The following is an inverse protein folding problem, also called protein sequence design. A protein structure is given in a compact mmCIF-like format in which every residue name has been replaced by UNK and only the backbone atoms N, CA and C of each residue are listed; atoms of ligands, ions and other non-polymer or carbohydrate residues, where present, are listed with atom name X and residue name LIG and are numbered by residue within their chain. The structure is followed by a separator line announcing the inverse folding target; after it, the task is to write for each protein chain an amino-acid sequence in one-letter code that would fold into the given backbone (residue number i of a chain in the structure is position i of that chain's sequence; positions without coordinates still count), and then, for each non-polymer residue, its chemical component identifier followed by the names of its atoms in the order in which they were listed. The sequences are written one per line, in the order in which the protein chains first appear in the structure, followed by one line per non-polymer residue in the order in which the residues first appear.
data_IF_495172189603
#
_entry.id   IF_495172189603
#
_cell.length_a   1.000
_cell.length_b   1.000
_cell.length_c   1.000
_cell.angle_alpha   90.00
_cell.angle_beta   90.00
_cell.angle_gamma   90.00
#
_symmetry.space_group_name_H-M   'P 1'
#
loop_
_entity.id
_entity.type
_entity.pdbx_description
1 polymer ?
#
# COMPACT_ATOMS: atom_id res chain seq x y z
N UNK A 1 4.07 27.20 21.96
CA UNK A 1 3.16 27.26 20.63
C UNK A 1 3.60 25.54 19.88
N UNK A 2 4.58 24.81 20.46
CA UNK A 2 5.47 23.53 19.74
C UNK A 2 4.19 22.57 20.27
N UNK A 3 4.21 22.52 21.66
CA UNK A 3 3.30 21.05 22.46
C UNK A 3 2.27 20.72 21.86
N UNK A 4 1.49 22.03 21.02
CA UNK A 4 -0.13 21.61 21.66
C UNK A 4 -0.08 21.41 19.53
N UNK A 5 1.07 21.53 18.56
CA UNK A 5 0.33 20.61 17.54
C UNK A 5 0.85 19.61 17.20
N UNK A 6 1.49 19.11 17.92
CA UNK A 6 1.82 17.27 18.11
C UNK A 6 0.21 16.50 18.48
N UNK A 7 -0.29 17.61 19.44
CA UNK A 7 -1.68 16.45 20.01
C UNK A 7 -2.71 16.45 19.15
N UNK A 8 -2.45 17.02 17.78
CA UNK A 8 -3.72 17.42 16.78
C UNK A 8 -3.25 15.98 15.70
N UNK A 9 -2.13 15.41 15.61
CA UNK A 9 -2.07 14.39 14.85
C UNK A 9 -2.82 13.22 14.65
N UNK A 10 -3.96 13.38 13.91
CA UNK A 10 -4.71 11.83 14.29
C UNK A 10 -4.27 10.63 14.05
N UNK A 11 -2.90 10.68 13.39
CA UNK A 11 -2.01 9.66 13.01
C UNK A 11 -0.92 9.35 13.59
N UNK A 12 -0.54 9.19 14.47
CA UNK A 12 1.07 9.09 15.26
C UNK A 12 1.68 7.92 14.81
N UNK A 13 2.29 8.35 12.72
CA UNK A 13 2.91 7.51 11.67
C UNK A 13 4.30 7.74 11.84
N UNK A 14 5.44 7.62 11.70
CA UNK A 14 6.47 8.14 11.60
C UNK A 14 6.65 8.68 10.60
N UNK A 15 6.10 8.55 9.39
CA UNK A 15 6.08 8.45 7.89
C UNK A 15 4.86 10.11 7.21
N UNK A 16 3.80 9.56 7.68
CA UNK A 16 2.51 10.06 6.83
C UNK A 16 1.96 10.87 8.35
N UNK A 17 2.28 12.18 7.90
CA UNK A 17 1.43 13.42 8.45
C UNK A 17 0.11 13.56 7.98
N UNK A 18 -0.96 13.26 8.33
CA UNK A 18 -2.21 14.05 8.15
C UNK A 18 -2.55 15.71 8.54
N UNK A 19 -2.64 16.26 7.85
CA UNK A 19 -3.27 17.68 8.70
C UNK A 19 -4.68 17.87 8.27
N UNK A 20 -5.40 18.59 9.01
CA UNK A 20 -6.68 19.60 9.22
C UNK A 20 -6.42 20.40 8.32
N UNK A 21 -6.63 21.01 7.30
CA UNK A 21 -6.54 22.38 6.40
C UNK A 21 -7.73 23.32 7.08
N UNK A 22 -7.25 24.34 7.12
CA UNK A 22 -8.59 25.54 7.23
C UNK A 22 -8.41 26.78 6.53
N UNK A 23 -9.46 26.86 5.44
CA UNK A 23 -9.12 28.09 4.81
C UNK A 23 -10.43 28.81 5.40
N UNK A 24 -9.80 30.05 5.36
CA UNK A 24 -10.69 31.27 6.20
C UNK A 24 -10.78 32.28 4.88
N UNK A 25 -11.81 32.85 4.15
CA UNK A 25 -11.75 33.32 3.23
C UNK A 25 -10.96 33.66 2.48
N UNK A 26 -10.34 32.78 1.82
CA UNK A 26 -9.13 32.90 1.16
C UNK A 26 -10.26 33.12 -0.60
N UNK A 27 -9.73 34.11 -0.70
CA UNK A 27 -10.19 34.54 -2.54
C UNK A 27 -9.08 34.25 -3.75
N UNK A 28 -9.23 33.54 -4.53
CA UNK A 28 -8.54 33.37 -5.82
C UNK A 28 -9.47 34.03 -6.86
N UNK A 29 -8.16 34.38 -8.01
CA UNK A 29 -8.79 34.97 -9.18
C UNK A 29 -9.13 33.59 -10.04
N UNK A 30 -10.33 33.84 -11.32
CA UNK A 30 -10.66 32.94 -11.78
C UNK A 30 -9.94 31.87 -12.23
N UNK A 31 -8.74 32.78 -13.07
CA UNK A 31 -7.69 31.74 -13.48
C UNK A 31 -7.04 30.49 -12.54
N UNK A 32 -6.85 30.39 -11.53
CA UNK A 32 -6.71 29.49 -10.62
C UNK A 32 -7.54 28.17 -10.11
N UNK A 33 -8.41 28.34 -11.21
CA UNK A 33 -9.40 27.05 -10.72
C UNK A 33 -9.21 26.40 -12.16
N UNK A 34 -8.70 24.96 -11.71
CA UNK A 34 -8.23 23.92 -12.16
C UNK A 34 -9.30 22.83 -13.23
N UNK A 35 -9.31 22.78 -13.82
CA UNK A 35 -10.15 22.59 -15.09
C UNK A 35 -11.58 23.23 -15.23
N UNK A 36 -12.51 22.73 -15.24
CA UNK A 36 -14.33 22.89 -15.28
C UNK A 36 -15.06 23.15 -14.08
N UNK A 37 -15.86 24.47 -13.92
CA UNK A 37 -16.47 24.39 -12.76
C UNK A 37 -17.67 23.07 -12.66
N UNK A 38 -17.52 22.61 -11.54
CA UNK A 38 -18.62 21.22 -11.43
C UNK A 38 -17.92 20.09 -12.15
N UNK A 39 -16.75 19.87 -12.50
CA UNK A 39 -15.78 18.75 -12.68
C UNK A 39 -14.52 18.20 -12.47
N UNK A 40 -14.46 19.05 -10.81
CA UNK A 40 -13.48 18.89 -10.18
C UNK A 40 -13.53 17.24 -9.38
N UNK A 41 -14.41 16.54 -9.50
CA UNK A 41 -14.02 14.94 -9.39
C UNK A 41 -13.91 14.07 -10.23
N UNK A 42 -14.34 14.26 -11.38
CA UNK A 42 -13.54 13.41 -12.91
C UNK A 42 -12.13 13.86 -12.87
N UNK A 43 -12.03 14.99 -12.96
CA UNK A 43 -10.64 15.05 -12.78
C UNK A 43 -9.29 14.60 -11.98
N UNK A 44 -10.04 14.90 -10.54
CA UNK A 44 -9.66 14.16 -9.44
C UNK A 44 -9.48 12.73 -9.94
N UNK A 45 -10.55 11.84 -10.28
CA UNK A 45 -10.38 10.30 -10.43
C UNK A 45 -9.37 9.97 -11.61
N UNK A 46 -9.42 10.29 -12.83
CA UNK A 46 -8.14 10.91 -13.77
C UNK A 46 -7.06 10.54 -12.77
N UNK A 47 -6.72 11.43 -11.80
CA UNK A 47 -5.35 11.28 -11.22
C UNK A 47 -5.28 10.15 -10.31
N UNK A 48 -6.45 9.93 -9.69
CA UNK A 48 -6.37 8.65 -8.35
C UNK A 48 -6.41 7.30 -9.05
N UNK A 49 -6.47 7.03 -10.47
CA UNK A 49 -6.13 5.84 -11.43
C UNK A 49 -5.00 6.01 -11.51
N UNK A 50 -3.93 6.52 -11.87
CA UNK A 50 -2.73 6.47 -11.69
C UNK A 50 -2.24 6.75 -10.62
N UNK A 51 -2.17 7.01 -9.23
CA UNK A 51 -1.94 6.88 -7.95
C UNK A 51 -2.38 5.85 -7.54
N UNK A 52 -3.37 4.97 -7.64
CA UNK A 52 -3.50 3.41 -7.26
C UNK A 52 -2.22 2.79 -8.13
N UNK A 53 -1.62 2.52 -9.14
CA UNK A 53 -0.92 2.12 -9.84
C UNK A 53 0.33 1.98 -8.90
N UNK A 54 0.96 3.65 -8.39
CA UNK A 54 2.22 4.19 -8.05
C UNK A 54 1.71 3.67 -6.69
N UNK A 55 0.72 3.44 -6.16
CA UNK A 55 0.64 2.73 -4.53
C UNK A 55 1.20 1.33 -4.53
N UNK A 56 0.78 0.61 -6.38
CA UNK A 56 0.70 -0.47 -5.93
C UNK A 56 2.39 -0.79 -6.09
N UNK A 57 3.39 0.01 -6.86
CA UNK A 57 4.44 -0.50 -6.81
C UNK A 57 5.23 0.20 -5.72
N UNK A 58 5.13 0.93 -5.30
CA UNK A 58 5.50 1.31 -3.73
C UNK A 58 5.57 -0.43 -2.85
N UNK A 59 4.07 -0.31 -2.69
CA UNK A 59 3.62 -1.52 -2.00
C UNK A 59 4.84 -2.35 -2.27
N UNK A 60 5.14 -3.12 -3.71
CA UNK A 60 6.29 -3.89 -4.26
C UNK A 60 7.76 -3.56 -3.68
N UNK A 61 8.27 -2.31 -3.40
CA UNK A 61 9.50 -2.15 -3.54
C UNK A 61 9.62 -2.27 -1.94
N UNK A 62 8.03 -1.99 -1.15
CA UNK A 62 8.40 -1.81 0.34
C UNK A 62 8.20 -3.82 0.53
N UNK A 63 7.58 -4.40 0.15
CA UNK A 63 7.55 -6.09 0.27
C UNK A 63 8.83 -6.55 -0.11
N UNK A 64 9.09 -6.38 -1.05
CA UNK A 64 11.00 -6.73 -1.19
C UNK A 64 11.71 -6.48 -0.28
N UNK A 65 11.86 -5.29 0.23
CA UNK A 65 13.16 -5.18 1.17
C UNK A 65 12.76 -5.37 2.46
N UNK A 66 10.65 -6.05 2.62
CA UNK A 66 10.67 -6.61 4.19
C UNK A 66 10.90 -8.30 3.98
N UNK A 67 10.79 -8.70 2.84
CA UNK A 67 10.87 -10.11 2.69
C UNK A 67 12.87 -10.31 2.39
N UNK A 68 13.53 -9.37 1.91
CA UNK A 68 15.07 -9.65 2.12
C UNK A 68 15.19 -9.55 3.32
N UNK A 69 14.74 -8.86 4.55
CA UNK A 69 15.31 -8.56 5.57
C UNK A 69 14.64 -9.95 6.51
N UNK A 70 13.24 -10.43 6.38
CA UNK A 70 13.00 -11.78 6.88
C UNK A 70 13.52 -12.61 6.55
N UNK A 71 13.99 -13.17 5.30
CA UNK A 71 15.07 -13.97 4.64
C UNK A 71 16.47 -13.70 5.91
N UNK A 72 17.19 -12.73 5.49
CA UNK A 72 18.37 -12.81 6.15
C UNK A 72 18.16 -13.24 7.91
N UNK A 73 17.18 -12.90 8.27
CA UNK A 73 17.00 -13.39 10.01
C UNK A 73 16.95 -14.29 9.91
N UNK A 74 15.91 -15.29 9.14
CA UNK A 74 15.41 -16.53 9.10
C UNK A 74 16.59 -17.52 9.00
N UNK A 75 17.58 -16.98 7.59
CA UNK A 75 19.40 -17.33 7.69
C UNK A 75 19.84 -17.85 8.79
N UNK A 76 20.19 -16.60 9.73
CA UNK A 76 20.79 -16.57 10.49
C UNK A 76 20.83 -16.43 12.40
N UNK A 77 19.19 -16.38 12.68
CA UNK A 77 18.95 -16.83 13.90
C UNK A 77 18.70 -17.96 13.87
N UNK A 78 19.44 -18.69 14.94
CA UNK A 78 19.39 -20.08 14.99
C UNK A 78 18.58 -20.58 16.66
N UNK A 79 17.82 -21.13 16.42
CA UNK A 79 16.72 -21.80 17.28
C UNK A 79 16.65 -23.51 17.62
N UNK A 80 16.85 -23.72 18.76
CA UNK A 80 16.67 -25.34 18.51
C UNK A 80 17.85 -26.50 17.41
N UNK A 81 19.08 -25.37 17.74
CA UNK A 81 20.55 -26.09 16.89
C UNK A 81 20.48 -25.62 15.70
N UNK A 82 19.65 -25.27 14.83
CA UNK A 82 19.52 -25.06 13.68
C UNK A 82 18.84 -23.25 13.52
N UNK A 83 19.16 -23.15 12.26
CA UNK A 83 18.32 -21.68 11.54
C UNK A 83 16.94 -21.94 11.62
N UNK A 84 16.31 -21.00 11.99
CA UNK A 84 15.00 -20.71 12.27
C UNK A 84 14.53 -20.53 10.61
N UNK A 85 14.62 -20.75 9.79
CA UNK A 85 14.38 -20.49 8.23
C UNK A 85 14.21 -21.74 7.69
N UNK A 86 15.30 -23.21 8.56
CA UNK A 86 14.87 -24.64 8.21
C UNK A 86 13.63 -25.12 8.95
N UNK A 87 12.66 -24.23 9.74
CA UNK A 87 11.11 -24.88 9.93
C UNK A 87 10.43 -24.61 9.09
N UNK A 88 9.49 -25.50 8.60
CA UNK A 88 8.94 -25.47 7.61
C UNK A 88 7.99 -23.87 8.16
N UNK A 89 7.32 -23.75 8.55
CA UNK A 89 6.38 -22.92 9.01
C UNK A 89 6.85 -21.33 8.81
N UNK A 90 8.48 -21.26 9.10
CA UNK A 90 9.31 -19.92 9.09
C UNK A 90 9.34 -19.96 7.08
N UNK A 91 9.83 -21.20 6.78
CA UNK A 91 10.38 -21.36 5.15
C UNK A 91 9.21 -21.38 4.33
N UNK A 92 7.68 -21.63 4.56
CA UNK A 92 6.23 -21.55 4.14
C UNK A 92 5.95 -20.11 3.96
N UNK A 93 6.15 -19.34 5.27
CA UNK A 93 5.84 -18.13 5.11
C UNK A 93 6.89 -16.77 4.13
N UNK A 94 7.83 -17.38 4.35
CA UNK A 94 9.01 -16.90 2.94
C UNK A 94 8.34 -17.06 1.60
N UNK A 95 8.07 -17.96 1.08
CA UNK A 95 7.67 -18.92 0.10
C UNK A 95 6.23 -18.01 -0.44
N UNK A 96 5.54 -18.31 0.53
CA UNK A 96 4.27 -17.60 0.04
C UNK A 96 4.23 -15.84 -0.01
N UNK A 97 5.42 -15.41 0.73
CA UNK A 97 5.68 -13.82 0.41
C UNK A 97 6.20 -13.41 -1.30
N UNK A 98 7.47 -14.64 -1.44
CA UNK A 98 8.08 -14.31 -2.38
C UNK A 98 7.26 -14.72 -4.18
N UNK A 99 5.73 -14.86 -3.85
CA UNK A 99 5.03 -16.12 -5.11
C UNK A 99 3.98 -14.51 -4.89
N UNK A 100 3.37 -14.24 -3.40
CA UNK A 100 2.21 -13.18 -3.91
C UNK A 100 2.98 -11.48 -4.44
N UNK A 101 4.79 -11.44 -3.76
CA UNK A 101 5.34 -10.42 -4.71
C UNK A 101 5.63 -10.39 -5.81
N UNK A 102 5.89 -11.73 -6.39
CA UNK A 102 6.22 -12.21 -7.79
C UNK A 102 4.54 -12.01 -8.62
N UNK A 103 3.71 -11.93 -8.09
CA UNK A 103 2.31 -11.50 -8.98
C UNK A 103 1.84 -10.35 -8.88
N UNK A 104 2.59 -9.70 -7.53
CA UNK A 104 1.69 -7.97 -7.66
C UNK A 104 2.91 -7.35 -8.70
N UNK A 105 3.62 -7.86 -8.78
CA UNK A 105 4.76 -6.96 -9.52
C UNK A 105 4.37 -7.37 -11.18
N UNK A 106 4.24 -8.85 -11.97
CA UNK A 106 3.69 -8.74 -12.57
C UNK A 106 1.98 -7.83 -13.43
N UNK A 107 1.18 -7.95 -12.07
CA UNK A 107 -0.19 -7.20 -12.15
C UNK A 107 0.66 -5.76 -12.46
N UNK A 108 1.26 -5.00 -11.70
CA UNK A 108 1.74 -3.77 -11.92
C UNK A 108 2.49 -3.09 -13.05
N UNK A 109 2.79 -4.14 -13.84
CA UNK A 109 3.84 -4.02 -14.93
C UNK A 109 2.65 -4.11 -15.93
N UNK A 110 1.59 -5.25 -15.76
CA UNK A 110 0.55 -5.35 -17.04
C UNK A 110 -0.06 -3.89 -17.08
N UNK A 111 -0.74 -3.37 -15.91
CA UNK A 111 -1.71 -2.29 -15.89
C UNK A 111 -0.52 -0.73 -16.31
N UNK A 112 0.30 -0.79 -15.99
CA UNK A 112 1.78 0.31 -16.62
C UNK A 112 1.45 -0.22 -18.14
N UNK A 113 1.97 -1.38 -18.68
CA UNK A 113 1.87 -1.75 -20.02
C UNK A 113 0.43 -1.24 -20.81
N UNK A 114 -0.40 -1.05 -20.03
CA UNK A 114 -2.12 -0.92 -20.51
C UNK A 114 -2.09 0.61 -20.36
N UNK A 115 -1.49 1.33 -19.22
CA UNK A 115 -1.75 2.84 -19.17
C UNK A 115 -0.97 3.51 -20.23
N UNK A 116 0.18 2.91 -20.77
CA UNK A 116 1.20 3.46 -21.65
C UNK A 116 0.60 3.15 -22.85
N UNK A 117 -0.48 2.25 -23.53
CA UNK A 117 -1.09 2.14 -24.27
C UNK A 117 -2.55 2.41 -24.40
N UNK A 118 -2.71 3.18 -23.69
CA UNK A 118 -4.06 3.88 -23.33
C UNK A 118 -5.23 2.95 -23.16
N UNK A 119 -5.11 1.97 -22.74
CA UNK A 119 -5.79 0.86 -22.41
C UNK A 119 -6.41 0.44 -21.15
N UNK A 120 -5.83 1.07 -19.96
CA UNK A 120 -6.10 0.89 -18.59
C UNK A 120 -7.44 1.32 -18.03
N UNK A 121 -8.10 0.89 -17.50
CA UNK A 121 -9.46 0.52 -16.74
C UNK A 121 -9.29 1.03 -15.61
N UNK A 122 -10.03 1.76 -14.49
CA UNK A 122 -10.21 1.90 -13.26
C UNK A 122 -9.96 0.69 -12.81
N UNK A 123 -11.16 -0.03 -13.11
CA UNK A 123 -11.01 -1.77 -12.78
C UNK A 123 -9.15 -2.15 -12.93
N UNK A 124 -8.57 -2.49 -13.76
CA UNK A 124 -7.09 -2.43 -13.61
C UNK A 124 -6.32 -1.69 -12.59
N UNK A 125 -6.50 -0.20 -12.28
CA UNK A 125 -5.45 0.16 -11.18
C UNK A 125 -6.12 -0.21 -9.63
N UNK A 126 -7.79 -0.32 -9.73
CA UNK A 126 -7.97 -1.09 -8.44
C UNK A 126 -7.49 -2.52 -8.46
N UNK A 127 -7.74 -3.38 -9.27
CA UNK A 127 -7.13 -4.76 -8.75
C UNK A 127 -5.62 -4.60 -8.21
N UNK A 128 -4.56 -3.56 -8.61
CA UNK A 128 -3.18 -3.10 -8.44
C UNK A 128 -3.22 -2.86 -7.33
N UNK A 129 -4.38 -1.81 -6.91
CA UNK A 129 -4.11 -1.27 -5.83
C UNK A 129 -4.41 -2.41 -4.51
N UNK A 130 -5.67 -2.93 -4.80
CA UNK A 130 -6.24 -3.66 -3.34
C UNK A 130 -5.15 -5.00 -3.54
N UNK A 131 -5.01 -6.01 -4.48
CA UNK A 131 -3.92 -6.93 -4.03
C UNK A 131 -2.74 -6.25 -3.44
N UNK A 132 -1.78 -5.14 -4.31
CA UNK A 132 -0.10 -4.97 -3.47
C UNK A 132 -0.63 -4.70 -2.19
N UNK A 133 -1.66 -3.58 -2.21
CA UNK A 133 -1.73 -3.50 -0.32
C UNK A 133 -2.18 -4.70 0.16
N UNK A 134 -2.90 -5.48 0.24
CA UNK A 134 -3.06 -6.72 0.75
C UNK A 134 -2.55 -7.31 1.20
N UNK A 135 -1.48 -7.71 -0.06
CA UNK A 135 0.10 -8.39 -0.20
C UNK A 135 1.25 -7.79 0.68
N UNK A 136 1.52 -6.71 0.84
CA UNK A 136 2.46 -5.85 1.46
C UNK A 136 2.30 -6.15 2.88
N UNK A 137 0.58 -6.22 3.60
CA UNK A 137 0.37 -5.64 4.71
C UNK A 137 0.80 -7.71 5.54
N UNK A 138 0.07 -8.57 4.59
CA UNK A 138 0.77 -9.83 4.61
C UNK A 138 1.93 -9.84 5.24
N UNK A 139 2.72 -9.74 4.03
CA UNK A 139 4.55 -9.58 4.02
C UNK A 139 4.38 -8.87 5.35
N UNK A 140 4.46 -8.30 5.87
CA UNK A 140 4.51 -7.33 7.11
C UNK A 140 4.65 -8.08 8.20
N UNK A 141 3.50 -8.67 8.24
CA UNK A 141 2.84 -9.22 9.47
C UNK A 141 3.67 -10.17 10.13
N UNK A 142 3.75 -11.47 8.39
CA UNK A 142 4.77 -12.50 9.05
C UNK A 142 6.22 -12.27 9.06
N UNK A 143 6.33 -11.09 8.32
CA UNK A 143 8.34 -10.47 9.12
C UNK A 143 8.09 -9.87 10.06
N UNK A 144 7.45 -9.65 11.10
CA UNK A 144 7.01 -9.38 12.57
C UNK A 144 6.95 -11.01 12.90
N UNK A 145 6.66 -11.90 12.69
CA UNK A 145 6.69 -13.05 13.40
C UNK A 145 7.55 -13.80 13.44
N UNK A 146 8.49 -13.86 12.07
CA UNK A 146 9.79 -14.51 11.74
C UNK A 146 10.91 -13.91 12.85
N UNK A 147 10.47 -12.73 12.66
CA UNK A 147 12.03 -11.63 14.19
C UNK A 147 11.53 -12.15 15.05
N UNK A 148 10.09 -12.87 15.13
CA UNK A 148 9.93 -12.66 16.89
C UNK A 148 9.65 -11.34 18.33
N UNK A 149 10.07 -11.53 19.01
CA UNK A 149 10.43 -10.29 19.64
C UNK A 149 10.49 -9.38 19.00
N UNK A 150 12.01 -9.72 18.73
CA UNK A 150 12.77 -8.83 18.02
C UNK A 150 12.28 -7.91 17.20
N UNK A 151 11.00 -8.38 16.64
CA UNK A 151 10.22 -7.61 15.39
C UNK A 151 9.24 -6.29 16.20
N UNK A 152 9.03 -6.54 17.41
CA UNK A 152 8.59 -5.61 18.13
C UNK A 152 9.13 -4.42 18.51
N UNK A 153 10.29 -4.49 18.85
CA UNK A 153 11.49 -3.46 18.99
C UNK A 153 11.68 -2.50 18.29
N UNK A 154 11.57 -1.33 18.83
CA UNK A 154 11.69 -0.10 17.94
C UNK A 154 13.29 0.19 17.26
N UNK A 155 14.53 -0.36 17.81
CA UNK A 155 15.45 -0.65 17.39
C UNK A 155 15.53 -1.32 15.66
N UNK A 156 14.37 -2.20 15.58
CA UNK A 156 14.03 -3.09 14.53
C UNK A 156 13.52 -2.04 12.93
N UNK A 157 13.58 -2.05 12.05
CA UNK A 157 12.65 -1.33 10.87
C UNK A 157 11.34 -1.95 10.85
N UNK A 158 11.38 -3.74 10.89
CA UNK A 158 10.39 -4.49 10.64
C UNK A 158 9.17 -4.14 11.29
N UNK A 159 8.96 -3.73 12.61
CA UNK A 159 7.75 -3.09 13.50
C UNK A 159 7.03 -1.93 12.61
N UNK A 160 8.08 -0.81 12.39
CA UNK A 160 7.67 0.64 11.87
C UNK A 160 7.19 -0.14 10.33
N UNK A 161 7.46 -0.85 9.55
CA UNK A 161 6.98 -1.34 7.89
C UNK A 161 5.44 -2.17 8.11
N UNK A 162 5.59 -2.84 9.20
CA UNK A 162 4.12 -3.49 9.62
C UNK A 162 3.09 -2.49 10.38
N UNK A 163 3.52 -1.27 10.85
CA UNK A 163 2.70 -0.43 10.96
C UNK A 163 2.28 0.72 10.00
N UNK A 164 3.08 1.10 9.03
CA UNK A 164 3.14 1.97 7.61
C UNK A 164 2.14 0.68 6.70
N UNK A 165 2.05 -0.22 6.99
CA UNK A 165 1.71 -1.11 5.34
C UNK A 165 -0.09 -1.07 5.53
N UNK A 166 -0.17 -1.06 7.50
CA UNK A 166 -2.00 -0.80 7.00
C UNK A 166 -2.40 0.40 6.69
N UNK A 167 -1.59 1.21 6.40
CA UNK A 167 -2.43 2.76 5.79
C UNK A 167 -2.46 2.01 4.34
N UNK A 168 -2.07 1.71 3.71
CA UNK A 168 -1.92 1.39 2.28
C UNK A 168 -3.60 0.55 2.07
N UNK A 169 -3.43 -0.13 2.90
CA UNK A 169 -5.32 -0.69 2.48
C UNK A 169 -6.42 0.37 2.75
N UNK A 170 -5.88 1.96 3.14
CA UNK A 170 -7.17 2.84 3.47
C UNK A 170 -7.22 4.24 2.63
N UNK A 171 -5.93 4.49 2.41
CA UNK A 171 -5.95 5.55 1.38
C UNK A 171 -6.32 5.71 -0.39
N UNK A 172 -6.65 6.58 -0.82
CA UNK A 172 -6.66 6.35 -2.18
C UNK A 172 -7.65 5.68 -2.73
N UNK A 173 -8.50 5.58 -1.74
CA UNK A 173 -9.95 4.34 -1.52
C UNK A 173 -9.44 3.47 -1.07
N UNK A 174 -10.47 2.59 0.26
CA UNK A 174 -10.20 2.06 1.03
C UNK A 174 -10.50 0.13 -0.24
N UNK A 175 -10.15 -0.87 0.25
CA UNK A 175 -9.96 -1.83 0.10
C UNK A 175 -11.51 -2.35 -0.43
N UNK A 176 -12.29 -2.19 0.52
CA UNK A 176 -13.59 -2.28 -0.44
C UNK A 176 -13.90 -1.06 -1.44
N UNK A 177 -13.96 -0.37 -1.79
CA UNK A 177 -13.95 1.01 -2.58
C UNK A 177 -12.97 0.28 -3.81
N UNK A 178 -11.99 -0.44 -3.74
CA UNK A 178 -11.14 -0.86 -4.85
C UNK A 178 -12.03 -1.69 -5.53
N UNK A 179 -12.70 -2.79 -4.66
CA UNK A 179 -13.45 -4.38 -4.74
C UNK A 179 -14.78 -3.65 -5.16
N UNK A 180 -15.26 -2.55 -4.65
CA UNK A 180 -16.89 -1.95 -5.09
C UNK A 180 -16.32 -1.63 -7.16
N UNK A 181 -15.21 -1.09 -7.32
CA UNK A 181 -14.90 -0.33 -8.61
C UNK A 181 -14.93 -1.65 -9.48
N UNK A 182 -13.79 -2.74 -9.09
CA UNK A 182 -13.97 -3.86 -9.51
C UNK A 182 -15.77 -4.21 -9.90
N UNK A 183 -16.23 -4.67 -9.22
CA UNK A 183 -17.29 -5.68 -9.13
C UNK A 183 -18.53 -4.54 -10.36
N UNK A 184 -18.38 -3.35 -10.46
CA UNK A 184 -18.87 -2.45 -11.32
C UNK A 184 -18.75 -2.70 -12.43
N UNK A 185 -17.39 -2.74 -12.57
CA UNK A 185 -16.81 -3.46 -13.80
C UNK A 185 -17.12 -4.56 -14.99
N UNK A 186 -17.42 -5.72 -13.75
CA UNK A 186 -17.87 -7.01 -14.12
C UNK A 186 -18.94 -7.10 -14.67
N UNK A 187 -20.08 -6.46 -13.35
CA UNK A 187 -21.57 -6.35 -13.89
C UNK A 187 -22.13 -5.60 -14.42
N UNK A 188 -21.11 -4.17 -14.88
CA UNK A 188 -22.20 -3.03 -15.90
C UNK A 188 -22.40 -3.84 -17.04
N UNK A 189 -21.74 -4.83 -17.74
CA UNK A 189 -21.92 -5.25 -19.67
C UNK A 189 -22.99 -6.01 -19.42
N UNK A 190 -23.46 -6.39 -17.83
CA UNK A 190 -24.72 -7.33 -17.77
C UNK A 190 -25.78 -6.69 -17.63
N UNK A 191 -25.59 -5.44 -17.55
CA UNK A 191 -26.99 -4.74 -17.14
C UNK A 191 -27.66 -4.35 -15.79
N UNK A 192 -26.08 -4.56 -14.62
CA UNK A 192 -26.38 -4.55 -13.25
C UNK A 192 -25.75 -3.31 -12.78
#
# INVERSE_FOLDING_TARGET
HYPLRRQRQMCIRDRYNTYELHFDNVRLSPEKVLGEEGYGLDLAGKWLGMGRIWVGATCCGKAERILGMATDWAANRKQFGKPIGAFQATGFRLADGAINLRAADLLVNDAVSRAEKGSMSDADAAMVKVFCSEMLNKIADDAVQIFGGMGLMEEMPIQRFWRDSRLERIWDGTSEIQRHIITRSILRPLGA
#
